data_IF_839013439586
#
_entry.id   IF_839013439586
#
_cell.length_a   1.000
_cell.length_b   1.000
_cell.length_c   1.000
_cell.angle_alpha   90.00
_cell.angle_beta   90.00
_cell.angle_gamma   90.00
#
_symmetry.space_group_name_H-M   'P 1'
#
loop_
_entity.id
_entity.type
_entity.pdbx_description
1 polymer ?
#
# COMPACT_ATOMS: atom_id res chain seq x y z
N UNK A 1 16.28 17.70 14.00
CA UNK A 1 15.45 16.77 13.63
C UNK A 1 16.00 15.71 14.51
N UNK A 2 16.75 15.81 15.46
CA UNK A 2 17.07 14.25 16.32
C UNK A 2 15.74 14.02 17.06
N UNK A 3 15.08 15.15 17.69
CA UNK A 3 13.19 14.74 18.25
C UNK A 3 12.17 14.20 16.65
N UNK A 4 12.36 14.28 15.70
CA UNK A 4 11.70 13.47 14.49
C UNK A 4 11.68 11.97 14.83
N UNK A 5 13.62 11.60 14.95
CA UNK A 5 14.06 10.07 14.70
C UNK A 5 13.67 9.69 15.95
N UNK A 6 14.00 10.52 17.57
CA UNK A 6 13.54 10.37 18.61
C UNK A 6 11.44 9.79 18.67
N UNK A 7 10.77 10.42 17.82
CA UNK A 7 9.43 10.42 17.92
C UNK A 7 8.56 9.55 16.67
N UNK A 8 9.77 8.92 15.92
CA UNK A 8 9.96 8.04 14.68
C UNK A 8 9.92 6.51 15.54
N UNK A 9 10.67 6.82 16.47
CA UNK A 9 11.01 5.09 16.92
C UNK A 9 10.00 5.36 18.23
N UNK A 10 9.80 5.95 19.16
CA UNK A 10 8.61 6.20 19.96
C UNK A 10 6.96 5.47 19.34
N UNK A 11 6.96 5.98 18.29
CA UNK A 11 5.34 5.68 17.50
C UNK A 11 5.68 4.00 17.41
N UNK A 12 6.79 3.96 16.59
CA UNK A 12 6.77 2.17 16.62
C UNK A 12 6.71 1.45 17.69
N UNK A 13 6.71 2.07 18.84
CA UNK A 13 6.90 1.56 20.18
C UNK A 13 5.53 1.47 20.43
N UNK A 14 4.59 2.27 20.51
CA UNK A 14 3.33 3.21 20.80
C UNK A 14 2.27 1.75 20.29
N UNK A 15 2.88 0.99 19.47
CA UNK A 15 1.60 0.14 18.50
C UNK A 15 1.48 -1.00 19.34
N UNK A 16 2.17 -1.42 20.20
CA UNK A 16 1.25 -2.73 21.41
C UNK A 16 0.49 -2.21 22.58
N UNK A 17 0.66 -0.75 22.96
CA UNK A 17 -0.09 0.32 24.08
C UNK A 17 -1.73 0.57 23.06
N UNK A 18 -1.62 1.17 21.92
CA UNK A 18 -2.45 1.32 21.08
C UNK A 18 -3.18 -0.05 20.82
N UNK A 19 -2.86 -1.06 20.50
CA UNK A 19 -3.55 -1.95 20.06
C UNK A 19 -4.29 -2.95 21.63
N UNK A 20 -4.00 -2.79 22.54
CA UNK A 20 -5.17 -2.93 24.21
C UNK A 20 -5.63 -2.12 23.81
N UNK A 21 -5.44 -0.76 24.07
CA UNK A 21 -6.90 0.38 24.22
C UNK A 21 -7.91 -0.30 23.09
N UNK A 22 -7.84 -0.81 21.19
CA UNK A 22 -8.70 -0.93 20.79
C UNK A 22 -8.80 -2.55 20.87
N UNK A 23 -8.77 -3.27 21.66
CA UNK A 23 -9.10 -4.69 21.84
C UNK A 23 -10.66 -4.99 22.44
N UNK A 24 -10.75 -3.78 23.23
CA UNK A 24 -12.23 -2.84 23.63
C UNK A 24 -13.42 -3.11 23.38
N UNK A 25 -12.92 -2.66 21.89
CA UNK A 25 -13.65 -1.41 21.18
C UNK A 25 -13.75 -2.54 19.80
N UNK A 26 -15.24 -3.02 19.77
CA UNK A 26 -15.59 -3.80 18.10
C UNK A 26 -15.23 -3.18 17.17
N UNK A 27 -16.12 -1.72 17.71
CA UNK A 27 -16.16 -0.50 16.24
C UNK A 27 -14.60 0.19 15.64
N UNK A 28 -13.49 0.72 17.02
CA UNK A 28 -12.48 1.15 16.66
C UNK A 28 -11.56 -0.31 16.03
N UNK A 29 -11.80 -1.31 16.47
CA UNK A 29 -11.17 -2.47 15.37
C UNK A 29 -11.21 -2.30 14.52
N UNK A 30 -12.66 -2.67 14.12
CA UNK A 30 -13.46 -2.61 12.38
C UNK A 30 -12.82 -1.41 11.57
N UNK A 31 -12.88 -0.22 12.24
CA UNK A 31 -12.31 1.02 11.57
C UNK A 31 -11.13 1.10 11.29
N UNK A 32 -9.62 0.48 12.53
CA UNK A 32 -8.65 0.11 12.13
C UNK A 32 -8.15 -0.62 11.39
N UNK A 33 -9.11 -1.67 10.75
CA UNK A 33 -8.84 -2.95 9.84
C UNK A 33 -8.91 -2.29 8.50
N UNK A 34 -10.44 -0.90 8.53
CA UNK A 34 -10.31 -0.44 6.96
C UNK A 34 -9.17 0.32 7.02
N UNK A 35 -8.72 0.99 7.67
CA UNK A 35 -7.44 2.60 7.84
C UNK A 35 -6.41 1.52 7.56
N UNK A 36 -6.38 0.14 8.10
CA UNK A 36 -4.54 -0.92 7.52
C UNK A 36 -4.64 -0.90 6.32
N UNK A 37 -5.80 -1.40 5.77
CA UNK A 37 -5.78 -1.94 4.70
C UNK A 37 -5.31 -1.01 3.21
N UNK A 38 -6.55 0.02 3.56
CA UNK A 38 -5.82 1.01 2.43
C UNK A 38 -5.22 1.84 2.68
N UNK A 39 -4.44 2.29 4.11
CA UNK A 39 -2.80 2.90 3.91
C UNK A 39 -1.95 1.97 3.70
N UNK A 40 -1.76 0.62 3.87
CA UNK A 40 -0.77 -0.18 3.26
C UNK A 40 -0.60 -0.59 2.00
N UNK A 41 -1.80 -0.85 1.20
CA UNK A 41 -1.72 -0.99 0.21
C UNK A 41 -1.83 0.03 -0.53
N UNK A 42 -2.29 1.21 -0.22
CA UNK A 42 -1.57 2.46 -1.17
C UNK A 42 -0.32 2.87 -0.99
N UNK A 43 0.28 2.99 0.40
CA UNK A 43 2.20 3.20 0.36
C UNK A 43 2.49 2.02 -0.43
N UNK A 44 2.03 0.37 -0.60
CA UNK A 44 2.97 -0.18 -1.05
C UNK A 44 3.10 0.38 -2.83
N UNK A 45 1.75 0.39 -3.02
CA UNK A 45 1.43 1.01 -4.36
C UNK A 45 1.84 2.26 -4.98
N UNK A 46 1.81 3.05 -4.67
CA UNK A 46 1.88 4.22 -4.56
C UNK A 46 2.68 5.03 -4.44
N UNK A 47 3.67 4.25 -3.28
CA UNK A 47 5.32 5.00 -2.83
C UNK A 47 6.40 3.96 -3.21
N UNK A 48 6.40 2.82 -2.52
CA UNK A 48 7.32 1.93 -2.36
C UNK A 48 7.56 1.13 -3.79
N UNK A 49 6.60 0.74 -4.47
CA UNK A 49 7.02 -0.21 -5.54
C UNK A 49 7.67 0.53 -6.67
N UNK A 50 6.98 2.31 -6.83
CA UNK A 50 7.79 2.80 -7.76
C UNK A 50 8.68 3.56 -7.85
N UNK A 51 9.07 3.60 -6.29
CA UNK A 51 10.55 3.91 -5.91
C UNK A 51 11.05 2.56 -6.02
N UNK A 52 10.75 1.67 -5.64
CA UNK A 52 12.05 0.16 -6.12
C UNK A 52 11.84 -0.05 -7.74
N UNK A 53 11.15 0.73 -8.28
CA UNK A 53 11.24 0.44 -9.88
C UNK A 53 12.17 1.89 -10.21
N UNK A 54 12.22 2.72 -9.66
CA UNK A 54 12.84 4.02 -10.38
C UNK A 54 14.53 3.57 -9.80
N UNK A 55 14.61 2.95 -8.84
CA UNK A 55 16.32 2.37 -8.44
C UNK A 55 16.80 1.13 -9.12
N UNK A 56 15.66 -0.03 -9.68
CA UNK A 56 15.76 -1.62 -9.61
C UNK A 56 15.69 -1.78 -11.41
N UNK A 57 15.06 -0.73 -11.91
CA UNK A 57 14.26 -1.00 -13.17
C UNK A 57 13.38 -2.35 -13.64
N UNK A 58 13.67 -2.45 -15.14
CA UNK A 58 12.55 -4.28 -15.22
C UNK A 58 12.69 -4.90 -14.33
N UNK A 59 14.16 -5.58 -13.83
CA UNK A 59 14.43 -5.95 -12.56
C UNK A 59 14.15 -6.49 -11.73
N UNK A 60 13.64 -4.97 -11.00
CA UNK A 60 12.91 -4.63 -10.18
C UNK A 60 11.55 -5.41 -9.98
N UNK A 61 10.77 -4.94 -11.42
CA UNK A 61 9.45 -5.79 -11.10
C UNK A 61 9.46 -7.22 -11.07
N UNK A 62 10.72 -8.09 -11.55
CA UNK A 62 10.83 -9.27 -11.38
C UNK A 62 10.98 -9.85 -10.03
N UNK A 63 11.77 -8.85 -8.96
CA UNK A 63 11.72 -9.41 -8.48
C UNK A 63 10.70 -9.15 -7.15
N UNK A 64 9.74 -7.92 -7.67
CA UNK A 64 9.26 -7.75 -6.76
C UNK A 64 7.54 -9.00 -6.82
N UNK A 65 7.69 -9.50 -8.40
CA UNK A 65 6.81 -10.90 -8.27
C UNK A 65 7.48 -11.50 -7.74
N UNK A 66 8.66 -11.89 -8.06
CA UNK A 66 9.16 -13.25 -7.10
C UNK A 66 8.82 -12.60 -5.71
N UNK A 67 9.33 -11.78 -4.99
CA UNK A 67 8.47 -11.63 -3.86
C UNK A 67 7.19 -12.07 -3.53
N UNK A 68 6.13 -11.32 -4.33
CA UNK A 68 4.86 -11.96 -4.29
C UNK A 68 4.25 -13.57 -4.13
N UNK A 69 5.37 -13.75 -5.05
CA UNK A 69 4.85 -15.43 -5.56
C UNK A 69 5.87 -16.37 -4.67
N UNK A 70 6.96 -16.04 -3.91
CA UNK A 70 7.35 -16.49 -3.21
C UNK A 70 6.69 -17.73 -1.94
N UNK A 71 5.75 -16.92 -1.66
CA UNK A 71 4.82 -17.28 -0.16
C UNK A 71 3.73 -19.01 -1.22
N UNK A 72 3.43 -18.58 -1.67
CA UNK A 72 2.62 -19.86 -2.52
C UNK A 72 3.90 -20.84 -3.55
N UNK A 73 4.59 -20.20 -3.92
CA UNK A 73 5.57 -21.49 -4.07
C UNK A 73 6.41 -21.74 -2.87
N UNK A 74 6.86 -21.29 -2.17
CA UNK A 74 6.74 -22.26 -0.48
C UNK A 74 5.74 -22.75 0.26
N UNK A 75 4.35 -23.00 -0.45
CA UNK A 75 3.25 -23.51 0.30
C UNK A 75 3.25 -25.00 -0.27
N UNK A 76 3.48 -24.69 -2.07
CA UNK A 76 3.51 -25.26 -2.66
C UNK A 76 4.82 -26.58 -2.60
N UNK A 77 6.11 -26.38 -2.44
CA UNK A 77 6.64 -27.10 -2.09
C UNK A 77 6.86 -27.39 -0.75
N UNK A 78 6.26 -27.36 0.04
CA UNK A 78 6.26 -27.97 1.55
C UNK A 78 4.85 -28.02 2.02
N UNK A 79 3.87 -28.72 1.69
CA UNK A 79 2.55 -28.96 1.41
C UNK A 79 2.20 -30.38 2.90
N UNK A 80 3.10 -30.32 3.45
CA UNK A 80 3.85 -31.23 4.48
C UNK A 80 3.77 -30.51 5.99
N UNK A 81 3.97 -29.37 5.68
CA UNK A 81 4.58 -28.50 7.02
C UNK A 81 3.87 -27.47 7.08
N UNK A 82 2.55 -27.29 6.60
CA UNK A 82 1.64 -25.52 6.20
C UNK A 82 2.16 -24.09 7.39
N UNK A 83 1.79 -25.02 8.39
CA UNK A 83 2.01 -23.62 9.47
C UNK A 83 3.71 -23.72 9.77
N UNK A 84 4.45 -24.87 9.08
CA UNK A 84 5.98 -23.76 9.24
C UNK A 84 6.07 -22.58 8.21
N UNK A 85 5.83 -23.68 6.61
CA UNK A 85 5.69 -22.29 5.88
C UNK A 85 5.32 -20.87 5.72
N UNK A 86 3.76 -20.63 6.86
CA UNK A 86 3.17 -19.33 7.02
C UNK A 86 4.02 -19.03 7.37
N UNK A 87 4.86 -19.68 8.59
CA UNK A 87 5.75 -18.57 9.97
C UNK A 87 6.88 -18.00 9.19
N UNK A 88 7.43 -19.18 8.63
CA UNK A 88 8.55 -18.50 7.73
C UNK A 88 8.50 -17.39 6.44
N UNK A 89 7.47 -17.12 6.14
CA UNK A 89 6.97 -16.38 5.07
C UNK A 89 7.31 -14.87 5.84
N UNK A 90 5.72 -15.23 6.81
CA UNK A 90 6.20 -13.72 7.76
C UNK A 90 7.08 -13.25 8.58
N UNK A 91 8.39 -14.19 8.77
CA UNK A 91 9.37 -13.83 9.47
C UNK A 91 10.29 -13.13 8.07
N UNK A 92 10.47 -13.94 6.91
CA UNK A 92 11.05 -12.69 6.08
C UNK A 92 10.32 -11.50 5.40
N UNK A 93 9.03 -11.52 5.27
CA UNK A 93 8.61 -10.18 5.45
C UNK A 93 8.91 -9.59 6.29
N UNK A 94 8.68 -10.22 7.87
CA UNK A 94 8.82 -9.16 9.18
C UNK A 94 10.48 -8.64 8.47
N UNK A 95 11.60 -9.45 8.37
CA UNK A 95 12.94 -8.99 8.33
C UNK A 95 13.02 -8.07 6.68
N UNK A 96 12.03 -8.28 5.89
CA UNK A 96 12.34 -7.44 4.58
C UNK A 96 11.39 -5.69 5.22
N UNK A 97 10.62 -5.82 6.03
CA UNK A 97 10.47 -4.53 6.90
C UNK A 97 11.20 -4.09 7.40
N UNK A 98 12.19 -4.65 7.96
CA UNK A 98 13.27 -3.89 8.79
C UNK A 98 14.20 -3.75 8.67
N UNK A 99 14.76 -4.39 7.26
CA UNK A 99 15.94 -3.91 6.02
C UNK A 99 14.88 -2.21 5.50
N UNK A 100 13.91 -2.55 5.32
CA UNK A 100 12.92 -1.00 4.87
C UNK A 100 13.09 0.02 5.64
N UNK A 101 13.35 -0.35 7.29
CA UNK A 101 13.22 0.94 7.86
C UNK A 101 14.29 1.60 8.28
N UNK A 102 15.63 0.95 7.65
CA UNK A 102 16.92 1.85 7.10
C UNK A 102 16.79 3.06 6.28
N UNK A 103 16.12 2.30 5.13
CA UNK A 103 15.29 3.39 4.17
C UNK A 103 14.56 4.59 4.85
N UNK A 104 13.89 4.32 5.88
CA UNK A 104 12.99 5.58 6.46
C UNK A 104 13.92 6.57 7.08
N UNK A 105 15.20 5.49 7.88
CA UNK A 105 16.14 6.55 8.36
C UNK A 105 16.99 7.33 7.65
N UNK A 106 17.41 6.99 6.32
CA UNK A 106 18.05 7.29 5.52
C UNK A 106 17.67 9.05 4.99
N UNK A 107 16.15 8.65 4.67
CA UNK A 107 15.65 9.78 4.34
C UNK A 107 14.85 10.72 5.28
N UNK A 108 15.23 10.24 6.58
CA UNK A 108 15.14 11.19 7.85
C UNK A 108 16.46 12.20 7.95
N UNK A 109 17.13 11.22 7.85
CA UNK A 109 19.13 12.11 7.54
C UNK A 109 19.47 13.22 6.32
N UNK A 110 18.46 12.82 5.14
CA UNK A 110 18.55 14.06 4.09
C UNK A 110 18.04 14.69 4.37
N UNK A 111 16.76 15.06 4.68
CA UNK A 111 15.38 15.63 4.98
C UNK A 111 16.12 16.85 6.27
N UNK A 112 17.39 16.76 6.82
CA UNK A 112 17.75 17.58 7.58
C UNK A 112 18.47 18.68 6.96
N UNK A 113 19.08 18.22 5.79
CA UNK A 113 19.88 19.62 5.01
C UNK A 113 18.81 20.24 4.02
N UNK A 114 17.54 19.95 4.02
CA UNK A 114 16.67 20.38 3.40
C UNK A 114 15.61 22.20 4.20
N UNK A 115 15.46 22.82 3.60
CA UNK A 115 14.52 23.98 4.01
C UNK A 115 13.34 23.96 4.42
N UNK A 116 12.92 22.25 4.07
CA UNK A 116 11.51 21.93 4.53
C UNK A 116 11.61 20.73 5.49
N UNK A 117 12.55 20.70 6.33
CA UNK A 117 13.30 19.62 6.94
C UNK A 117 11.93 18.55 7.97
N UNK A 118 10.98 20.10 8.26
CA UNK A 118 9.97 19.75 9.38
C UNK A 118 8.55 18.78 8.61
N UNK A 119 8.51 19.22 7.32
CA UNK A 119 7.64 18.48 6.63
C UNK A 119 7.60 17.11 6.36
N UNK A 120 9.07 16.71 5.82
CA UNK A 120 9.62 15.46 5.01
C UNK A 120 9.97 14.70 6.40
N UNK A 121 9.64 15.10 7.71
CA UNK A 121 9.63 14.30 8.91
C UNK A 121 8.17 13.97 9.02
N UNK A 122 7.25 14.94 9.07
CA UNK A 122 6.18 15.05 9.58
C UNK A 122 5.68 14.43 8.54
N UNK A 123 5.44 13.47 7.55
CA UNK A 123 5.34 12.31 6.38
C UNK A 123 6.17 11.11 6.29
N UNK A 124 7.20 11.02 7.47
CA UNK A 124 8.15 9.72 7.57
C UNK A 124 7.25 9.48 9.05
N UNK A 125 6.97 10.87 9.75
CA UNK A 125 6.39 10.38 11.22
C UNK A 125 4.70 9.46 10.58
N UNK A 126 3.96 10.31 10.26
CA UNK A 126 2.93 10.30 9.97
C UNK A 126 2.88 8.51 8.81
N UNK A 127 3.38 8.19 8.20
CA UNK A 127 3.89 6.87 7.36
C UNK A 127 3.86 6.06 8.83
N UNK A 128 4.88 6.31 9.72
CA UNK A 128 5.44 5.19 10.66
C UNK A 128 4.45 4.84 11.43
N UNK A 129 3.22 5.30 11.71
CA UNK A 129 1.90 5.18 12.89
C UNK A 129 1.19 3.87 11.74
N UNK A 130 1.05 4.49 10.77
CA UNK A 130 0.48 2.80 9.50
C UNK A 130 1.08 1.96 9.85
N UNK A 131 2.46 1.73 9.53
CA UNK A 131 3.46 0.82 9.48
C UNK A 131 3.33 0.40 10.60
N UNK A 132 3.38 0.66 12.05
CA UNK A 132 3.50 0.27 13.20
C UNK A 132 2.39 -0.50 13.56
N UNK A 133 1.46 -0.10 13.41
CA UNK A 133 -0.14 -0.58 13.49
C UNK A 133 -0.14 -2.11 12.96
N UNK A 134 0.20 -1.74 11.66
CA UNK A 134 -0.13 -2.76 10.58
C UNK A 134 1.12 -4.07 10.61
N UNK A 135 2.09 -3.45 11.21
CA UNK A 135 3.18 -4.87 11.73
C UNK A 135 2.62 -5.73 12.89
N UNK A 136 2.45 -4.67 14.20
CA UNK A 136 1.65 -5.52 15.04
C UNK A 136 0.52 -6.47 15.02
N UNK A 137 -0.64 -6.29 14.03
CA UNK A 137 -1.20 -7.14 13.81
C UNK A 137 -1.32 -8.09 13.12
N UNK A 138 -0.50 -7.67 11.83
CA UNK A 138 -0.17 -8.82 11.17
C UNK A 138 1.46 -9.90 12.05
N UNK A 139 1.67 -9.45 12.85
CA UNK A 139 2.62 -9.90 13.55
C UNK A 139 1.72 -11.13 14.54
N UNK A 140 1.01 -10.26 15.17
CA UNK A 140 0.35 -10.73 16.48
C UNK A 140 0.03 -12.04 16.45
N UNK A 141 -1.03 -12.16 15.66
CA UNK A 141 -1.92 -13.50 15.25
C UNK A 141 -0.92 -14.84 15.75
N UNK A 142 0.65 -15.40 14.99
CA UNK A 142 1.64 -15.84 14.96
C UNK A 142 2.42 -15.59 15.49
N UNK A 143 3.19 -14.37 16.17
CA UNK A 143 4.10 -14.28 16.98
C UNK A 143 3.90 -14.28 18.36
N UNK A 144 4.56 -14.74 19.32
CA UNK A 144 4.42 -14.42 20.44
C UNK A 144 4.45 -12.38 20.99
N UNK A 145 3.79 -12.09 22.25
CA UNK A 145 3.62 -10.50 22.07
C UNK A 145 5.77 -10.38 22.14
N UNK A 146 6.27 -10.85 23.06
CA UNK A 146 7.79 -10.52 23.15
C UNK A 146 8.50 -10.40 21.44
N UNK A 147 7.99 -11.69 20.71
CA UNK A 147 8.41 -11.66 19.68
C UNK A 147 8.22 -10.47 18.79
N UNK A 148 6.70 -10.26 18.39
CA UNK A 148 6.11 -8.85 17.88
C UNK A 148 6.89 -7.93 18.49
N UNK A 149 7.08 -7.62 19.77
CA UNK A 149 7.61 -6.11 20.49
C UNK A 149 9.06 -6.34 19.74
N UNK A 150 10.35 -7.62 19.65
CA UNK A 150 11.33 -7.62 19.07
C UNK A 150 11.72 -7.33 17.88
N UNK A 151 10.67 -7.56 17.08
CA UNK A 151 10.03 -6.71 15.33
C UNK A 151 10.29 -5.29 15.45
N UNK A 152 9.24 -4.52 16.61
CA UNK A 152 9.33 -3.44 16.35
C UNK A 152 10.39 -2.88 16.71
N UNK A 153 11.46 -3.40 17.76
CA UNK A 153 12.14 -2.61 18.25
C UNK A 153 13.64 -2.98 17.03
N UNK A 154 13.45 -3.90 16.34
CA UNK A 154 14.20 -4.18 15.34
C UNK A 154 14.40 -2.94 14.19
N UNK A 155 12.60 -2.72 13.54
CA UNK A 155 12.72 -1.49 12.98
C UNK A 155 13.13 -0.15 13.57
N UNK A 156 13.05 0.19 14.86
CA UNK A 156 13.43 1.41 15.67
C UNK A 156 14.88 1.22 15.19
N UNK A 157 15.58 0.22 16.17
CA UNK A 157 17.18 0.03 15.50
C UNK A 157 17.59 0.46 14.05
N UNK A 158 16.89 -0.35 13.27
CA UNK A 158 17.30 -0.04 11.97
C UNK A 158 17.26 1.26 11.10
N UNK A 159 16.07 2.04 12.18
CA UNK A 159 15.72 3.20 11.18
C UNK A 159 17.02 4.03 11.96
N UNK A 160 17.70 3.91 12.86
CA UNK A 160 18.69 4.71 13.40
C UNK A 160 19.87 4.00 12.72
N UNK A 161 20.35 3.12 12.39
CA UNK A 161 21.22 2.43 11.72
C UNK A 161 21.36 3.00 10.33
N UNK A 162 20.29 2.97 9.60
CA UNK A 162 20.07 3.94 7.98
C UNK A 162 20.41 5.28 8.38
N UNK A 163 19.84 5.93 9.97
CA UNK A 163 19.97 7.52 9.73
C UNK A 163 21.86 7.58 9.74
N UNK A 164 22.07 7.10 10.57
CA UNK A 164 23.69 6.94 10.84
C UNK A 164 24.57 6.40 9.29
N UNK A 165 24.14 5.72 8.97
CA UNK A 165 25.00 5.37 7.45
C UNK A 165 24.76 6.32 6.43
N UNK A 166 23.38 7.55 6.55
CA UNK A 166 23.80 8.64 5.60
C UNK A 166 25.14 9.52 6.16
N UNK A 167 25.19 9.48 7.66
CA UNK A 167 25.78 10.63 8.23
C UNK A 167 27.14 10.57 8.27
N UNK A 168 27.47 9.08 8.02
CA UNK A 168 28.54 8.41 8.06
C UNK A 168 29.48 7.65 6.30
N UNK A 169 28.40 7.82 5.55
CA UNK A 169 28.43 6.87 4.90
C UNK A 169 28.47 7.66 3.01
N UNK A 170 27.97 8.55 3.47
CA UNK A 170 27.16 9.49 2.29
C UNK A 170 25.96 8.86 1.60
N UNK A 171 26.31 8.91 0.30
CA UNK A 171 25.31 8.29 -0.51
C UNK A 171 24.76 6.91 -1.16
N UNK A 172 25.04 6.12 0.12
CA UNK A 172 24.46 4.72 -0.21
C UNK A 172 23.36 4.14 -0.46
N UNK A 173 22.40 5.23 -0.17
CA UNK A 173 21.09 4.64 -1.09
C UNK A 173 20.98 4.93 -1.87
N UNK A 174 21.89 5.31 -2.97
CA UNK A 174 21.89 5.68 -4.47
C UNK A 174 22.13 3.96 -5.05
N UNK A 175 22.50 3.07 -4.36
CA UNK A 175 22.74 1.79 -5.10
C UNK A 175 21.33 0.82 -5.28
N UNK A 176 21.55 0.32 -6.47
CA UNK A 176 20.61 -0.42 -6.92
C UNK A 176 20.19 -1.75 -6.09
N UNK A 177 20.79 -2.13 -5.44
CA UNK A 177 20.72 -3.51 -4.09
C UNK A 177 19.36 -3.00 -3.21
N UNK A 178 19.10 -1.52 -3.10
CA UNK A 178 18.21 -0.85 -2.37
C UNK A 178 17.41 -1.43 -3.00
N UNK A 179 16.84 -0.74 -4.18
CA UNK A 179 16.11 -1.02 -4.92
C UNK A 179 15.46 -2.39 -5.28
N UNK A 180 15.96 -3.41 -5.83
CA UNK A 180 16.20 -5.08 -5.48
C UNK A 180 15.63 -5.07 -4.50
N UNK A 181 16.01 -4.93 -2.94
CA UNK A 181 15.37 -5.30 -1.47
C UNK A 181 13.89 -4.64 -1.66
N UNK A 182 13.80 -3.17 -1.85
CA UNK A 182 12.41 -2.71 -1.60
C UNK A 182 11.39 -3.58 -2.72
N UNK A 183 12.26 -3.65 -3.85
CA UNK A 183 10.82 -4.75 -4.70
C UNK A 183 10.58 -5.89 -4.31
N UNK A 184 11.30 -6.42 -3.54
CA UNK A 184 11.37 -8.05 -2.93
C UNK A 184 10.41 -7.73 -1.70
N UNK A 185 10.35 -6.71 -0.93
CA UNK A 185 9.66 -6.53 -0.15
C UNK A 185 7.97 -5.64 -0.54
N UNK A 186 8.21 -5.39 -1.03
CA UNK A 186 6.48 -4.73 -1.61
C UNK A 186 6.00 -6.13 -2.30
N UNK A 187 6.41 -6.89 -3.04
CA UNK A 187 6.08 -7.99 -3.48
C UNK A 187 5.27 -8.86 -2.12
N UNK A 188 6.23 -9.21 -1.80
CA UNK A 188 5.95 -10.19 -0.07
C UNK A 188 5.08 -9.05 0.81
N UNK A 189 5.00 -8.04 0.91
CA UNK A 189 4.08 -7.23 1.42
C UNK A 189 2.42 -7.34 0.81
N UNK A 190 2.80 -7.03 -0.58
CA UNK A 190 1.38 -6.97 -1.06
C UNK A 190 0.62 -8.61 -0.82
N UNK A 191 1.27 -9.97 -1.08
CA UNK A 191 1.28 -10.98 -1.12
C UNK A 191 0.02 -11.15 0.39
N UNK A 192 1.00 -11.03 1.57
CA UNK A 192 0.73 -11.06 2.93
C UNK A 192 -0.87 -10.47 3.02
N UNK A 193 -0.84 -9.02 2.94
CA UNK A 193 -1.93 -8.17 2.77
C UNK A 193 -3.07 -8.62 1.66
N UNK A 194 -2.72 -9.25 0.64
CA UNK A 194 -4.20 -9.99 -0.16
C UNK A 194 -4.80 -10.93 0.36
N UNK A 195 -3.19 -11.73 1.13
CA UNK A 195 -4.18 -13.29 0.98
C UNK A 195 -5.30 -13.12 2.35
N UNK A 196 -5.46 -12.83 3.44
CA UNK A 196 -6.90 -12.12 4.03
C UNK A 196 -8.20 -12.60 3.37
N UNK A 197 -7.76 -11.52 2.84
CA UNK A 197 -9.05 -11.42 1.75
C UNK A 197 -9.79 -12.31 1.18
N UNK A 198 -8.75 -13.43 0.59
CA UNK A 198 -9.47 -14.81 -0.06
C UNK A 198 -10.05 -15.55 1.04
N UNK A 199 -10.32 -15.62 2.22
CA UNK A 199 -10.79 -16.01 3.19
C UNK A 199 -12.24 -16.03 3.07
N UNK A 200 -12.91 -16.44 3.83
CA UNK A 200 -14.54 -15.90 3.30
C UNK A 200 -15.04 -15.43 3.95
N UNK A 201 -14.49 -14.11 4.53
CA UNK A 201 -14.80 -13.18 5.94
C UNK A 201 -14.53 -11.46 5.02
N UNK A 202 -14.48 -11.09 3.78
CA UNK A 202 -14.57 -10.07 3.19
C UNK A 202 -15.63 -8.73 3.30
N UNK A 203 -16.33 -9.42 3.93
CA UNK A 203 -17.79 -8.63 4.26
C UNK A 203 -17.61 -8.52 6.12
N UNK A 204 -17.59 -6.99 5.75
CA UNK A 204 -17.75 -6.76 7.27
C UNK A 204 -19.08 -6.92 8.01
N UNK A 205 -19.30 -7.21 9.23
CA UNK A 205 -20.37 -7.56 9.66
C UNK A 205 -21.11 -6.38 9.90
N UNK A 206 -22.91 -6.60 9.64
CA UNK A 206 -23.46 -5.02 10.25
C UNK A 206 -23.24 -4.19 11.31
N UNK A 207 -23.11 -4.49 12.23
CA UNK A 207 -22.94 -3.66 13.62
C UNK A 207 -21.68 -2.95 13.76
N UNK A 208 -20.15 -3.07 12.69
CA UNK A 208 -19.17 -2.46 12.60
C UNK A 208 -18.94 -1.75 10.66
N UNK A 209 -20.02 -2.41 10.40
CA UNK A 209 -19.90 -1.39 8.91
C UNK A 209 -19.46 0.31 9.12
N UNK A 210 -20.39 0.90 9.37
CA UNK A 210 -20.20 2.23 9.62
C UNK A 210 -18.99 2.59 10.31
N UNK A 211 -17.86 1.91 11.12
CA UNK A 211 -16.82 2.01 11.14
C UNK A 211 -15.78 1.41 10.27
N UNK A 212 -15.72 0.69 9.63
CA UNK A 212 -15.08 0.47 8.50
C UNK A 212 -15.22 1.20 7.39
N UNK A 213 -16.33 1.65 7.57
CA UNK A 213 -16.23 2.99 6.04
C UNK A 213 -15.52 4.35 6.71
N UNK A 214 -15.46 4.59 8.19
CA UNK A 214 -15.18 5.64 8.68
C UNK A 214 -13.37 5.40 8.75
N UNK A 215 -13.14 4.30 8.88
CA UNK A 215 -11.77 3.86 8.75
C UNK A 215 -10.97 4.10 6.94
N UNK A 216 -12.12 3.35 6.53
CA UNK A 216 -11.48 3.30 5.27
C UNK A 216 -11.44 5.36 4.02
N UNK A 217 -12.55 5.29 4.96
CA UNK A 217 -12.53 7.07 4.69
C UNK A 217 -10.77 7.65 5.35
N UNK A 218 -10.99 7.70 6.51
CA UNK A 218 -9.51 7.88 7.00
C UNK A 218 -8.28 7.63 6.60
N UNK A 219 -8.17 6.35 5.80
CA UNK A 219 -6.79 5.87 5.51
C UNK A 219 -7.02 5.90 4.21
N UNK A 220 -7.95 6.73 3.25
CA UNK A 220 -7.70 7.37 2.05
C UNK A 220 -7.31 9.03 2.47
N UNK A 221 -7.97 9.02 3.03
CA UNK A 221 -7.78 10.82 3.24
C UNK A 221 -5.68 10.77 4.01
N UNK A 222 -5.46 9.88 4.75
CA UNK A 222 -4.22 9.44 5.07
C UNK A 222 -3.16 9.37 3.83
N UNK A 223 -3.58 8.60 2.88
CA UNK A 223 -2.30 8.65 2.00
C UNK A 223 -2.70 9.39 0.93
N UNK A 224 -3.56 10.62 0.59
CA UNK A 224 -3.54 11.48 0.57
C UNK A 224 -3.17 12.61 0.64
N UNK A 225 -3.04 12.74 1.74
CA UNK A 225 -2.60 13.68 2.61
C UNK A 225 -1.06 13.92 2.77
N UNK A 226 -0.14 12.25 2.45
CA UNK A 226 1.05 12.10 2.44
C UNK A 226 1.32 11.95 1.31
N UNK A 227 0.61 11.74 0.19
CA UNK A 227 0.79 12.39 -1.78
C UNK A 227 1.21 13.26 -1.65
N UNK A 228 -0.15 14.28 -0.92
CA UNK A 228 -0.24 16.20 -1.48
C UNK A 228 1.19 15.99 -1.23
N UNK A 229 1.31 15.86 0.75
CA UNK A 229 2.39 16.61 1.67
C UNK A 229 3.63 16.01 0.07
N UNK A 230 3.89 15.14 0.10
CA UNK A 230 5.28 14.39 -1.01
C UNK A 230 5.00 15.20 -2.33
N UNK A 231 4.11 15.96 -2.93
CA UNK A 231 3.59 16.86 -3.98
C UNK A 231 3.62 18.38 -3.77
N UNK A 232 3.03 18.95 -2.64
CA UNK A 232 3.40 19.64 -2.43
C UNK A 232 5.17 20.81 -2.19
N UNK A 233 5.79 19.87 -1.94
CA UNK A 233 7.37 20.25 -1.92
C UNK A 233 8.06 20.12 -3.14
N UNK A 234 7.80 19.21 -4.16
CA UNK A 234 8.39 19.09 -5.44
C UNK A 234 7.92 19.54 -6.60
N UNK A 235 6.67 20.46 -6.53
CA UNK A 235 6.36 21.35 -7.56
C UNK A 235 7.63 22.24 -8.52
N UNK A 236 7.92 21.88 -9.42
CA UNK A 236 8.76 22.86 -10.20
C UNK A 236 8.59 24.14 -10.42
N UNK A 237 9.30 25.19 -9.41
CA UNK A 237 8.98 26.90 -9.89
C UNK A 237 8.05 27.22 -11.83
N UNK A 238 8.98 25.63 -12.40
CA UNK A 238 9.14 26.36 -13.77
C UNK A 238 9.39 25.11 -14.83
N UNK A 239 8.78 24.48 -15.46
CA UNK A 239 9.00 23.25 -16.19
C UNK A 239 8.06 23.28 -17.45
N UNK A 240 7.70 23.72 -18.35
CA UNK A 240 7.32 23.95 -19.89
C UNK A 240 6.97 21.97 -20.45
N UNK A 241 8.60 21.59 -20.81
CA UNK A 241 8.69 20.33 -20.94
C UNK A 241 9.23 19.35 -20.02
N UNK A 242 8.59 18.09 -20.09
CA UNK A 242 8.97 17.03 -19.19
C UNK A 242 10.06 16.10 -20.10
N UNK A 243 11.00 15.60 -20.04
CA UNK A 243 10.97 14.17 -20.79
C UNK A 243 10.74 13.09 -19.69
N UNK A 244 10.34 12.00 -20.39
CA UNK A 244 9.64 10.64 -19.67
C UNK A 244 10.88 10.00 -18.39
N UNK A 245 12.35 10.97 -18.65
CA UNK A 245 13.25 10.07 -17.99
C UNK A 245 13.49 11.60 -16.89
N UNK A 246 13.35 12.26 -16.79
CA UNK A 246 13.19 13.18 -15.92
C UNK A 246 12.17 13.98 -15.27
N UNK A 247 11.10 12.59 -15.14
CA UNK A 247 9.99 12.58 -14.07
C UNK A 247 10.51 12.18 -13.08
N UNK A 248 11.33 13.05 -12.39
CA UNK A 248 11.92 12.45 -11.03
C UNK A 248 10.78 12.42 -10.04
N UNK A 249 9.31 12.01 -10.55
CA UNK A 249 8.43 12.21 -8.97
C UNK A 249 7.31 11.10 -9.72
N UNK A 250 7.35 9.80 -9.22
CA UNK A 250 6.22 8.30 -10.03
C UNK A 250 5.17 9.44 -9.73
N UNK A 251 4.68 10.05 -9.19
CA UNK A 251 2.89 10.69 -9.07
C UNK A 251 3.09 11.65 -9.95
N UNK A 252 3.62 12.36 -10.50
CA UNK A 252 3.86 12.93 -11.99
C UNK A 252 3.13 12.05 -13.02
N UNK A 253 4.08 11.20 -12.86
CA UNK A 253 3.81 10.04 -14.19
C UNK A 253 2.55 8.96 -13.59
N UNK A 254 2.16 8.70 -12.51
CA UNK A 254 0.91 8.18 -12.22
C UNK A 254 -0.11 9.59 -12.01
N UNK A 255 -0.07 10.53 -12.05
CA UNK A 255 -1.05 11.82 -12.92
C UNK A 255 -1.50 11.76 -14.19
N UNK A 256 0.15 11.74 -14.75
CA UNK A 256 -0.29 12.10 -16.45
C UNK A 256 -0.79 10.61 -17.13
N UNK A 257 -0.74 9.77 -16.55
CA UNK A 257 -1.44 8.43 -17.04
C UNK A 257 -2.46 8.68 -16.71
N UNK A 258 -3.09 9.10 -15.51
CA UNK A 258 -4.22 9.33 -14.80
C UNK A 258 -4.97 9.85 -15.62
N UNK A 259 -4.57 11.22 -16.15
CA UNK A 259 -5.03 12.18 -16.76
C UNK A 259 -5.74 11.92 -18.41
N UNK A 260 -4.76 11.10 -18.88
CA UNK A 260 -4.78 10.44 -19.66
C UNK A 260 -6.34 9.55 -19.79
N UNK A 261 -5.92 8.63 -18.73
CA UNK A 261 -6.92 7.26 -18.72
C UNK A 261 -8.15 7.61 -18.15
N UNK A 262 -8.22 8.45 -17.43
CA UNK A 262 -9.65 8.82 -16.61
C UNK A 262 -11.10 8.98 -17.74
N UNK A 263 -10.65 9.71 -18.94
CA UNK A 263 -12.08 9.81 -19.65
C UNK A 263 -12.45 7.93 -20.23
N UNK A 264 -11.16 7.06 -20.24
CA UNK A 264 -11.82 5.96 -20.85
C UNK A 264 -11.81 4.88 -19.40
N UNK A 265 -11.75 5.18 -18.27
CA UNK A 265 -11.90 4.60 -16.99
C UNK A 265 -13.12 4.97 -16.25
N UNK A 266 -13.48 6.35 -16.98
CA UNK A 266 -15.04 7.06 -16.63
C UNK A 266 -16.24 5.77 -17.43
N UNK A 267 -15.38 6.37 -18.58
CA UNK A 267 -16.63 5.82 -19.45
C UNK A 267 -17.19 3.90 -19.68
N UNK A 268 -16.01 3.65 -19.38
CA UNK A 268 -15.86 1.97 -18.80
C UNK A 268 -16.79 1.74 -17.54
N UNK A 269 -16.97 2.78 -16.33
CA UNK A 269 -17.68 3.10 -15.60
C UNK A 269 -19.38 2.91 -15.87
N UNK A 270 -19.27 4.25 -16.45
CA UNK A 270 -20.53 4.21 -17.01
C UNK A 270 -21.19 3.76 -17.86
N UNK A 271 -20.34 3.08 -18.97
CA UNK A 271 -21.10 1.72 -20.06
C UNK A 271 -21.57 0.29 -19.25
N UNK A 272 -20.94 0.15 -18.13
CA UNK A 272 -21.38 -0.92 -17.51
C UNK A 272 -22.49 -0.71 -16.51
N UNK A 273 -22.75 0.66 -16.17
CA UNK A 273 -23.69 0.96 -15.26
C UNK A 273 -25.02 1.17 -16.11
N UNK A 274 -24.90 1.70 -17.55
CA UNK A 274 -26.08 1.98 -17.89
C UNK A 274 -26.22 0.95 -18.90
N UNK A 275 -25.41 -0.41 -19.15
CA UNK A 275 -25.70 -1.67 -19.70
C UNK A 275 -26.87 -2.09 -19.06
N UNK A 276 -26.27 -2.54 -17.69
CA UNK A 276 -27.13 -2.93 -16.72
C UNK A 276 -28.39 -2.71 -16.46
N UNK A 277 -28.56 -1.11 -16.63
CA UNK A 277 -30.07 -0.30 -16.57
C UNK A 277 -31.00 -0.59 -17.81
N UNK A 278 -30.17 -0.47 -18.90
CA UNK A 278 -30.87 -0.82 -20.19
C UNK A 278 -31.21 -2.14 -20.53
N UNK A 279 -31.10 -3.05 -19.93
CA UNK A 279 -31.15 -4.35 -20.18
C UNK A 279 -32.27 -5.33 -18.41
N UNK A 280 -33.14 -3.75 -18.27
CA UNK A 280 -33.64 -4.10 -16.81
C UNK A 280 -33.64 -4.29 -15.68
N UNK A 281 -32.29 -4.16 -15.41
CA UNK A 281 -31.43 -3.76 -14.16
C UNK A 281 -32.41 -3.15 -12.98
N UNK A 282 -32.10 -2.95 -12.18
CA UNK A 282 -32.13 -1.81 -10.76
C UNK A 282 -31.51 -0.89 -10.98
N UNK A 283 -31.43 0.35 -10.07
CA UNK A 283 -30.25 1.23 -9.84
C UNK A 283 -29.70 0.48 -9.06
N UNK A 284 -29.95 -0.29 -7.87
CA UNK A 284 -28.98 -1.01 -6.94
C UNK A 284 -28.31 -1.90 -7.82
N UNK A 285 -28.09 -2.74 -9.13
CA UNK A 285 -27.70 -3.58 -10.10
C UNK A 285 -26.45 -2.90 -10.57
N UNK A 286 -26.92 -1.83 -11.54
CA UNK A 286 -26.47 -0.56 -12.19
C UNK A 286 -24.61 -0.01 -11.13
N UNK A 287 -25.54 0.08 -9.36
CA UNK A 287 -24.26 0.53 -8.59
C UNK A 287 -23.42 -0.81 -8.13
N UNK A 288 -23.81 -2.08 -8.50
CA UNK A 288 -23.20 -3.58 -7.72
C UNK A 288 -22.16 -3.57 -9.08
N UNK A 289 -22.51 -3.10 -10.62
CA UNK A 289 -21.65 -3.27 -11.42
C UNK A 289 -20.53 -2.25 -11.13
N UNK A 290 -20.88 -0.95 -10.12
CA UNK A 290 -19.69 -0.14 -10.58
C UNK A 290 -18.78 -0.43 -9.32
N UNK A 291 -19.59 -1.31 -8.43
CA UNK A 291 -18.60 -2.26 -7.00
C UNK A 291 -17.78 -3.10 -7.93
N UNK A 292 -17.54 -3.49 -9.06
CA UNK A 292 -17.03 -4.47 -9.34
C UNK A 292 -16.40 -4.34 -10.24
N UNK A 293 -16.69 -2.74 -11.59
CA UNK A 293 -15.72 -2.14 -12.50
C UNK A 293 -14.54 -1.36 -11.80
N UNK A 294 -14.59 -0.70 -10.47
CA UNK A 294 -13.72 0.30 -9.92
C UNK A 294 -12.38 -0.07 -9.50
N UNK A 295 -12.57 -1.59 -8.68
CA UNK A 295 -10.91 -2.25 -8.47
C UNK A 295 -10.21 -2.42 -9.57
N UNK A 296 -11.22 -2.64 -11.07
CA UNK A 296 -10.34 -3.31 -12.07
C UNK A 296 -9.81 -1.67 -13.11
N UNK A 297 -10.88 -0.79 -12.99
CA UNK A 297 -9.93 0.28 -13.31
C UNK A 297 -8.93 0.86 -12.37
N UNK A 298 -8.71 0.79 -11.00
CA UNK A 298 -7.61 1.14 -10.36
C UNK A 298 -6.14 1.00 -10.74
N UNK A 299 -6.67 -0.72 -10.86
CA UNK A 299 -5.25 -1.59 -11.35
C UNK A 299 -5.12 -1.47 -12.59
N UNK A 300 -5.85 -1.32 -13.27
CA UNK A 300 -5.58 -0.93 -14.89
C UNK A 300 -5.08 0.22 -14.89
N UNK A 301 -5.25 1.12 -14.08
CA UNK A 301 -4.50 2.66 -14.05
C UNK A 301 -2.66 2.51 -13.41
N UNK A 302 -2.82 1.86 -12.15
CA UNK A 302 -1.69 1.12 -11.87
C UNK A 302 -0.49 0.45 -12.64
N UNK A 303 -1.19 -0.63 -12.82
CA UNK A 303 -0.35 -1.15 -14.22
C UNK A 303 0.11 -0.33 -15.49
N UNK A 304 -1.16 0.41 -16.33
CA UNK A 304 -0.06 1.66 -17.04
C UNK A 304 0.53 2.64 -16.82
N UNK A 305 0.70 3.19 -15.16
CA UNK A 305 1.79 3.27 -14.79
C UNK A 305 3.13 2.68 -14.67
N UNK A 306 3.37 1.31 -14.24
CA UNK A 306 4.11 0.66 -14.08
C UNK A 306 4.93 0.47 -15.37
N UNK A 307 3.85 -0.19 -16.85
CA UNK A 307 4.54 0.24 -17.88
C UNK A 307 5.17 0.96 -18.77
N UNK A 308 4.60 2.66 -17.97
CA UNK A 308 4.97 3.77 -18.52
C UNK A 308 6.05 3.95 -17.63
N UNK A 309 6.64 3.88 -16.43
CA UNK A 309 7.76 3.80 -15.72
C UNK A 309 8.75 2.69 -16.19
N UNK A 310 8.14 1.14 -16.81
CA UNK A 310 9.35 0.57 -17.50
C UNK A 310 10.06 1.08 -18.47
N UNK A 311 9.18 1.17 -19.35
CA UNK A 311 9.28 1.09 -21.16
C UNK A 311 9.51 3.26 -21.36
N UNK A 312 10.79 3.39 -22.36
CA UNK A 312 11.05 4.86 -22.39
C UNK A 312 10.50 5.29 -23.73
N UNK A 313 9.09 5.60 -23.77
CA UNK A 313 7.92 5.65 -24.44
C UNK A 313 8.05 7.04 -24.26
N UNK A 314 7.94 8.50 -24.53
CA UNK A 314 7.57 9.88 -24.44
C UNK A 314 5.77 9.80 -24.41
N UNK A 315 5.48 9.63 -23.02
CA UNK A 315 3.67 10.31 -22.72
C UNK A 315 3.56 11.66 -22.70
N UNK A 316 2.36 11.38 -24.11
CA UNK A 316 1.97 13.05 -23.99
C UNK A 316 1.45 13.54 -22.59
N UNK A 317 1.62 14.85 -22.43
CA UNK A 317 1.48 14.92 -20.89
C UNK A 317 -0.16 16.30 -21.64
N UNK A 318 -0.87 15.43 -20.97
CA UNK A 318 -2.18 16.59 -21.67
C UNK A 318 -2.19 17.91 -21.00
N UNK A 319 -2.72 18.73 -20.81
CA UNK A 319 -2.43 20.29 -20.91
C UNK A 319 -4.03 20.29 -19.79
N UNK A 320 -4.52 19.33 -19.76
CA UNK A 320 -6.01 19.19 -19.21
C UNK A 320 -6.25 17.94 -18.50
N UNK A 321 -7.46 17.46 -18.01
CA UNK A 321 -7.96 15.99 -17.81
C UNK A 321 -8.13 16.28 -16.16
N UNK A 322 -7.39 16.92 -15.71
CA UNK A 322 -7.46 17.09 -13.93
C UNK A 322 -8.49 16.96 -13.58
N UNK A 323 -9.74 17.59 -13.77
CA UNK A 323 -11.46 17.73 -13.69
C UNK A 323 -11.40 16.24 -13.97
N UNK A 324 -11.81 15.04 -15.04
CA UNK A 324 -11.99 14.05 -15.09
C UNK A 324 -10.88 12.96 -14.25
N UNK A 325 -9.94 13.01 -14.10
CA UNK A 325 -8.88 12.28 -13.30
C UNK A 325 -9.24 12.85 -11.84
N UNK A 326 -9.86 13.64 -10.87
CA UNK A 326 -10.01 14.02 -10.02
C UNK A 326 -11.48 13.61 -10.15
N UNK A 327 -12.43 13.74 -11.25
CA UNK A 327 -14.13 12.79 -10.75
C UNK A 327 -13.86 11.30 -11.02
N UNK A 328 -12.36 10.69 -11.61
CA UNK A 328 -12.49 9.37 -11.50
C UNK A 328 -12.09 8.69 -10.24
N UNK A 329 -10.90 9.33 -9.32
CA UNK A 329 -10.34 9.49 -7.81
C UNK A 329 -11.72 9.61 -7.26
N UNK A 330 -12.82 10.50 -7.55
CA UNK A 330 -13.62 10.68 -6.35
C UNK A 330 -14.54 9.53 -6.50
N UNK A 331 -14.75 9.23 -7.71
CA UNK A 331 -15.93 7.77 -7.97
C UNK A 331 -15.11 6.42 -7.36
N UNK A 332 -13.69 6.22 -7.26
CA UNK A 332 -13.13 5.28 -6.88
C UNK A 332 -13.06 5.23 -5.10
N UNK A 333 -12.79 6.25 -4.49
CA UNK A 333 -12.59 6.89 -2.98
C UNK A 333 -14.21 6.16 -2.49
N UNK A 334 -15.21 7.44 -3.69
CA UNK A 334 -16.57 6.84 -3.51
C UNK A 334 -16.92 5.44 -2.68
N UNK A 335 -16.96 4.62 -3.69
CA UNK A 335 -17.32 3.22 -4.58
C UNK A 335 -16.37 2.45 -3.15
N UNK A 336 -14.97 2.62 -2.59
CA UNK A 336 -14.02 2.15 -2.22
C UNK A 336 -14.91 1.84 -0.46
N UNK A 337 -15.07 3.32 -0.02
CA UNK A 337 -15.72 3.87 1.35
C UNK A 337 -16.72 3.19 1.36
N UNK A 338 -18.10 3.09 0.51
CA UNK A 338 -19.24 2.44 0.57
C UNK A 338 -19.52 1.09 0.50
N UNK A 339 -18.44 0.59 -0.13
CA UNK A 339 -17.88 -0.99 0.22
C UNK A 339 -17.24 -1.72 0.92
N UNK A 340 -16.45 -0.56 1.98
CA UNK A 340 -15.27 -0.98 2.37
C UNK A 340 -14.45 -1.57 2.06
N UNK A 341 -12.85 -1.35 2.26
CA UNK A 341 -11.63 -1.45 1.52
C UNK A 341 -11.76 -3.23 1.56
N UNK A 342 -11.81 -3.66 2.16
CA UNK A 342 -11.38 -5.29 2.24
C UNK A 342 -12.78 -6.00 0.90
N UNK A 343 -14.17 -5.44 0.82
CA UNK A 343 -15.08 -6.13 -0.35
C UNK A 343 -14.08 -5.36 -1.45
N UNK A 344 -13.73 -3.95 -1.95
CA UNK A 344 -13.40 -3.73 -3.01
C UNK A 344 -11.96 -4.52 -3.43
N UNK A 345 -11.04 -4.39 -2.67
CA UNK A 345 -9.74 -5.44 -2.93
C UNK A 345 -10.35 -7.06 -3.32
N UNK A 346 -11.16 -7.86 -2.69
CA UNK A 346 -11.58 -8.66 -2.84
C UNK A 346 -12.10 -9.17 -4.22
N UNK A 347 -12.17 -8.10 -5.04
CA UNK A 347 -12.94 -8.10 -6.37
C UNK A 347 -11.45 -8.44 -7.41
N UNK A 348 -10.52 -8.30 -7.09
CA UNK A 348 -9.00 -7.65 -7.93
C UNK A 348 -9.00 -9.50 -7.78
N UNK A 349 -9.18 -10.58 -6.57
CA UNK A 349 -8.15 -11.46 -7.02
C UNK A 349 -8.60 -12.48 -7.13
N UNK A 350 -8.47 -13.80 -7.68
CA UNK A 350 -8.92 -14.96 -8.51
C UNK A 350 -9.73 -15.89 -7.29
N UNK A 351 -10.92 -15.97 -7.36
CA UNK A 351 -11.79 -17.04 -7.16
C UNK A 351 -11.32 -18.40 -7.09
N UNK A 352 -10.12 -19.01 -6.76
CA UNK A 352 -9.92 -19.89 -6.51
C UNK A 352 -10.62 -20.60 -5.23
N UNK A 353 -11.54 -21.79 -6.04
CA UNK A 353 -12.04 -22.73 -5.54
C UNK A 353 -11.17 -23.66 -4.16
N UNK A 354 -11.41 -22.88 -3.56
CA UNK A 354 -11.09 -23.79 -2.12
C UNK A 354 -11.42 -25.03 -1.96
N UNK A 355 -10.79 -26.09 -2.02
CA UNK A 355 -11.10 -27.65 -1.51
C UNK A 355 -11.70 -27.52 -0.33
N UNK A 356 -13.18 -28.47 -0.16
CA UNK A 356 -14.10 -28.13 0.98
C UNK A 356 -12.53 -28.99 2.24
N UNK A 357 -12.54 -28.63 2.91
CA UNK A 357 -11.80 -28.84 4.08
C UNK A 357 -13.02 -29.08 5.43
N UNK A 358 -13.83 -30.16 4.89
CA UNK A 358 -14.30 -30.95 6.00
C UNK A 358 -13.85 -30.87 7.31
N UNK A 359 -13.95 -30.14 8.11
CA UNK A 359 -13.79 -30.40 9.25
C UNK A 359 -14.79 -31.22 10.33
N UNK A 360 -14.41 -32.01 10.13
CA UNK A 360 -15.39 -33.38 10.89
C UNK A 360 -14.89 -32.74 12.69
N UNK A 361 -15.93 -31.99 13.38
CA UNK A 361 -15.23 -31.81 14.74
C UNK A 361 -16.66 -33.21 15.01
N UNK A 362 -15.54 -34.26 15.69
CA UNK A 362 -15.91 -35.87 16.53
C UNK A 362 -16.23 -35.45 17.61
N UNK A 363 -17.54 -35.28 18.21
CA UNK A 363 -18.15 -35.51 19.49
C UNK A 363 -17.35 -35.04 20.47
#
# INVERSE_FOLDING_TARGET
MELALILSVLLLLAAPLLARLVDKVPALKGGLDGFVLVTVLGLIALTLLPEALSHAGALGMLIALFGFCLPWIAEFLFHRAEEMTHRVVMLVAALALVVHAASDGAILAFADESESAAFVATGILLHRVGVAIAVWWLLRPVLTTWAGIAVLTALGAMTVVGYLMVIFAGDWYNIPLVGYWQAFAAGSLLHVVLHPLDSHSATPQPRTLLAHRIGTGAGILFVMLLIGAHYLYHAPSDVIMMSAHEAHHAVDLMSTVGRLTAPLLILTLMVGATFRKVHGGSFADAYKTIQRLAPLTLMLWLGLTIVAELVPFDIPTPMGGHLMFGLWIGIICFVMVQSGARMFFSHLLPKFRSHNHSHSHGG
#
